data_IF_504991963047
#
_entry.id   IF_504991963047
#
_cell.length_a   1.000
_cell.length_b   1.000
_cell.length_c   1.000
_cell.angle_alpha   90.00
_cell.angle_beta   90.00
_cell.angle_gamma   90.00
#
_symmetry.space_group_name_H-M   'P 1'
#
loop_
_entity.id
_entity.type
_entity.pdbx_description
1 polymer ?
#
# COMPACT_ATOMS: atom_id res chain seq x y z
N UNK A 1 28.69 40.60 60.69
CA UNK A 1 27.24 40.96 60.30
C UNK A 1 27.03 40.42 58.61
N UNK A 2 26.30 40.13 58.50
CA UNK A 2 25.36 39.15 57.55
C UNK A 2 25.67 40.35 55.94
N UNK A 3 25.41 39.22 54.79
CA UNK A 3 24.99 39.94 53.50
C UNK A 3 25.45 38.61 52.41
N UNK A 4 25.27 37.09 51.76
CA UNK A 4 23.50 36.90 51.89
C UNK A 4 23.78 36.97 49.65
N UNK A 5 24.15 35.97 49.31
CA UNK A 5 23.19 34.81 48.13
C UNK A 5 23.06 36.19 46.38
N UNK A 6 23.23 35.68 45.23
CA UNK A 6 22.93 34.62 44.77
C UNK A 6 23.56 34.49 43.33
N UNK A 7 23.04 33.23 42.57
CA UNK A 7 23.58 33.02 41.23
C UNK A 7 22.71 33.56 40.56
N UNK A 8 23.15 34.22 39.33
CA UNK A 8 22.35 34.97 37.81
C UNK A 8 22.66 34.54 36.64
N UNK A 9 23.92 33.66 36.56
CA UNK A 9 24.51 33.57 35.12
C UNK A 9 24.35 31.98 34.88
N UNK A 10 23.36 31.06 35.34
CA UNK A 10 22.61 29.14 35.37
C UNK A 10 21.52 29.65 34.40
N UNK A 11 20.57 30.64 33.72
CA UNK A 11 19.34 30.34 33.70
C UNK A 11 18.74 30.30 32.18
N UNK A 12 19.98 30.31 30.99
CA UNK A 12 19.85 30.56 29.62
C UNK A 12 20.69 29.03 28.89
N UNK A 13 20.89 28.74 29.81
CA UNK A 13 21.20 27.58 29.00
C UNK A 13 20.46 26.40 29.26
N UNK A 14 19.28 25.83 30.01
CA UNK A 14 18.34 25.03 30.17
C UNK A 14 17.10 24.63 29.30
N UNK A 15 17.13 26.06 29.25
CA UNK A 15 15.21 26.21 27.93
C UNK A 15 16.04 26.21 26.70
N UNK A 16 16.80 26.51 26.30
CA UNK A 16 17.27 26.10 24.34
C UNK A 16 17.19 24.52 24.48
N UNK A 17 17.97 23.58 25.72
CA UNK A 17 17.76 22.46 25.80
C UNK A 17 16.85 22.00 25.25
N UNK A 18 15.63 22.17 26.66
CA UNK A 18 14.28 21.77 26.47
C UNK A 18 13.43 22.02 25.11
N UNK A 19 13.75 23.00 24.57
CA UNK A 19 12.84 23.46 23.33
C UNK A 19 13.41 22.58 22.40
N UNK A 20 14.77 22.02 22.43
CA UNK A 20 15.18 20.92 21.07
C UNK A 20 14.88 19.75 20.95
N UNK A 21 14.64 19.70 22.46
CA UNK A 21 14.36 18.33 22.97
C UNK A 21 12.66 17.65 22.46
N UNK A 22 11.89 19.10 22.61
CA UNK A 22 10.74 19.20 22.96
C UNK A 22 10.28 19.09 21.13
N UNK A 23 10.72 19.82 19.92
CA UNK A 23 10.89 19.74 18.65
C UNK A 23 11.55 18.43 18.15
N UNK A 24 12.52 17.95 18.88
CA UNK A 24 12.96 16.39 18.08
C UNK A 24 11.86 15.27 18.33
N UNK A 25 11.17 15.31 20.29
CA UNK A 25 10.33 14.39 20.65
C UNK A 25 8.69 14.73 19.05
N UNK A 26 8.60 16.50 18.96
CA UNK A 26 7.95 16.52 17.78
C UNK A 26 7.64 15.47 16.46
N UNK A 27 9.29 16.22 16.11
CA UNK A 27 9.60 15.46 14.52
C UNK A 27 9.69 14.36 15.28
N UNK A 28 10.14 13.45 16.01
CA UNK A 28 10.09 11.84 16.16
C UNK A 28 8.89 11.25 16.11
N UNK A 29 7.80 12.19 16.91
CA UNK A 29 6.17 11.85 16.25
C UNK A 29 5.88 12.04 15.63
N UNK A 30 5.75 12.89 14.59
CA UNK A 30 5.81 13.14 13.33
C UNK A 30 6.13 12.33 12.07
N UNK A 31 7.67 11.76 12.71
CA UNK A 31 7.80 10.83 11.69
C UNK A 31 7.33 9.47 11.76
N UNK A 32 6.70 9.23 13.49
CA UNK A 32 5.68 7.81 13.11
C UNK A 32 4.55 8.13 12.73
N UNK A 33 4.30 9.44 11.21
CA UNK A 33 3.06 9.70 11.15
C UNK A 33 2.72 8.68 9.82
N UNK A 34 3.72 7.78 9.48
CA UNK A 34 3.60 6.99 8.02
C UNK A 34 4.78 5.46 8.05
N UNK A 35 3.97 4.76 9.01
CA UNK A 35 3.60 3.36 8.78
C UNK A 35 3.22 3.50 7.67
N UNK A 36 2.98 3.78 6.38
CA UNK A 36 2.33 3.01 5.59
C UNK A 36 2.32 1.50 5.56
N UNK A 37 1.18 1.26 5.80
CA UNK A 37 0.71 -0.45 5.84
C UNK A 37 0.26 -0.54 4.12
N UNK A 38 1.94 -0.33 3.31
CA UNK A 38 1.46 -0.35 1.76
C UNK A 38 1.42 -2.26 2.06
N UNK A 39 0.21 -2.30 1.60
CA UNK A 39 0.13 -3.98 1.26
C UNK A 39 0.85 -4.28 -0.33
N UNK A 40 1.36 -5.59 0.29
CA UNK A 40 2.88 -5.37 -1.13
C UNK A 40 1.97 -5.38 -2.36
N UNK A 41 2.49 -4.74 -3.04
CA UNK A 41 1.20 -5.44 -4.71
C UNK A 41 1.65 -6.44 -5.17
N UNK A 42 1.16 -7.00 -5.96
CA UNK A 42 0.68 -8.46 -5.96
C UNK A 42 2.40 -8.82 -6.57
N UNK A 43 2.22 -10.26 -5.88
CA UNK A 43 3.96 -10.75 -5.97
C UNK A 43 3.63 -11.56 -7.05
N UNK A 44 4.24 -10.84 -7.77
CA UNK A 44 4.34 -11.62 -9.09
C UNK A 44 5.24 -12.37 -9.42
N UNK A 45 5.89 -13.10 -7.76
CA UNK A 45 6.58 -14.05 -8.30
C UNK A 45 6.39 -15.34 -8.10
N UNK A 46 4.75 -15.73 -7.45
CA UNK A 46 4.07 -17.33 -6.90
C UNK A 46 3.63 -17.95 -8.13
N UNK A 47 2.17 -16.91 -8.89
CA UNK A 47 1.14 -17.31 -9.64
C UNK A 47 1.43 -16.47 -10.89
N UNK A 48 2.17 -15.45 -11.16
CA UNK A 48 2.14 -14.33 -12.44
C UNK A 48 3.10 -13.99 -12.73
N UNK A 49 3.28 -13.20 -14.32
CA UNK A 49 4.31 -13.07 -14.75
C UNK A 49 4.36 -11.13 -15.18
N UNK A 50 4.89 -10.84 -14.21
CA UNK A 50 4.28 -9.35 -14.55
C UNK A 50 5.85 -8.40 -15.42
N UNK A 51 4.99 -7.95 -16.76
CA UNK A 51 5.89 -6.80 -17.41
C UNK A 51 5.56 -5.21 -17.83
N UNK A 52 5.58 -4.32 -17.06
CA UNK A 52 6.00 -3.29 -17.18
C UNK A 52 4.22 -3.44 -16.29
N UNK A 53 3.37 -3.22 -17.47
CA UNK A 53 1.68 -2.28 -17.09
C UNK A 53 0.61 -3.87 -17.22
N UNK A 54 1.45 -4.79 -17.76
CA UNK A 54 0.91 -6.18 -18.07
C UNK A 54 1.17 -7.32 -16.63
N UNK A 55 -0.52 -7.67 -16.48
CA UNK A 55 0.04 -9.16 -15.56
C UNK A 55 -0.90 -10.11 -16.27
N UNK A 56 0.20 -11.49 -16.43
CA UNK A 56 -0.32 -12.62 -16.76
C UNK A 56 -0.52 -13.64 -15.71
N UNK A 57 -1.40 -14.10 -15.38
CA UNK A 57 -1.48 -15.26 -14.53
C UNK A 57 -2.40 -16.44 -14.94
N UNK A 58 -1.71 -16.49 -16.46
CA UNK A 58 -2.30 -17.57 -17.01
C UNK A 58 -1.81 -19.37 -15.93
N UNK A 59 -2.75 -20.09 -16.55
CA UNK A 59 -2.37 -21.31 -15.92
C UNK A 59 -2.14 -21.31 -14.30
N UNK A 60 -2.55 -20.19 -13.72
CA UNK A 60 -2.53 -20.45 -12.04
C UNK A 60 -3.33 -21.36 -11.11
N UNK A 61 -3.84 -22.05 -11.63
CA UNK A 61 -4.85 -22.59 -10.67
C UNK A 61 -5.70 -21.47 -10.33
N UNK A 62 -6.23 -20.61 -10.45
CA UNK A 62 -6.88 -19.25 -10.00
C UNK A 62 -8.74 -19.36 -10.35
N UNK A 63 -9.36 -19.48 -8.93
CA UNK A 63 -10.69 -20.04 -8.81
C UNK A 63 -11.33 -18.18 -8.97
N UNK A 64 -10.59 -17.42 -8.56
CA UNK A 64 -11.23 -15.90 -8.48
C UNK A 64 -10.16 -14.88 -8.79
N UNK A 65 -10.08 -14.08 -9.06
CA UNK A 65 -9.32 -12.45 -9.79
C UNK A 65 -8.30 -12.54 -8.13
N UNK A 66 -6.76 -12.18 -8.36
CA UNK A 66 -5.89 -12.15 -7.42
C UNK A 66 -5.94 -10.36 -7.21
N UNK A 67 -6.43 -10.62 -5.87
CA UNK A 67 -5.66 -8.71 -5.38
C UNK A 67 -4.80 -8.66 -4.06
N UNK A 68 -4.40 -7.83 -3.99
CA UNK A 68 -4.42 -6.35 -4.68
C UNK A 68 -3.99 -6.16 -6.08
N UNK A 69 -4.24 -5.68 -7.04
CA UNK A 69 -3.86 -5.28 -8.64
C UNK A 69 -3.51 -3.64 -8.84
N UNK A 70 -1.91 -3.72 -9.57
CA UNK A 70 -1.62 -2.37 -9.39
C UNK A 70 -2.93 -1.53 -10.37
N UNK A 71 -3.17 -0.48 -9.72
CA UNK A 71 -3.73 0.82 -10.66
C UNK A 71 -3.55 1.39 -12.06
N UNK A 72 -2.14 0.77 -12.00
CA UNK A 72 -1.95 0.76 -13.82
C UNK A 72 -1.88 -0.42 -14.36
N UNK A 73 -2.29 -1.41 -14.43
CA UNK A 73 -2.37 -2.39 -14.93
C UNK A 73 -3.46 -1.93 -16.39
N UNK A 74 -2.60 -2.29 -17.57
CA UNK A 74 -3.24 -2.36 -19.09
C UNK A 74 -4.05 -3.59 -19.39
N UNK A 75 -2.93 -4.68 -19.13
CA UNK A 75 -3.57 -6.06 -19.31
C UNK A 75 -3.80 -7.12 -18.72
N UNK A 76 -4.55 -7.50 -17.81
CA UNK A 76 -4.93 -8.82 -17.22
C UNK A 76 -5.23 -9.78 -17.55
N UNK A 77 -4.26 -10.98 -17.70
CA UNK A 77 -4.59 -11.96 -18.03
C UNK A 77 -4.86 -12.95 -17.52
N UNK A 78 -5.55 -13.82 -16.68
CA UNK A 78 -6.40 -14.63 -15.86
C UNK A 78 -6.77 -16.12 -16.87
N UNK A 79 -6.12 -16.14 -18.09
CA UNK A 79 -6.36 -17.13 -19.12
C UNK A 79 -6.39 -18.56 -18.59
N UNK A 80 -6.99 -19.64 -19.16
CA UNK A 80 -6.59 -20.89 -18.67
C UNK A 80 -6.50 -21.64 -17.07
N UNK A 81 -7.64 -20.55 -16.21
CA UNK A 81 -8.05 -21.15 -15.02
C UNK A 81 -9.36 -21.96 -14.59
N UNK A 82 -9.79 -21.53 -13.52
CA UNK A 82 -11.02 -21.57 -13.06
C UNK A 82 -11.92 -21.05 -12.65
N UNK A 83 -12.19 -19.78 -12.86
CA UNK A 83 -12.72 -18.95 -12.12
C UNK A 83 -14.13 -18.84 -12.91
N UNK A 84 -14.99 -18.91 -12.08
CA UNK A 84 -16.77 -19.63 -12.57
C UNK A 84 -17.79 -18.53 -12.47
N UNK A 85 -17.11 -17.31 -11.28
CA UNK A 85 -18.21 -16.35 -11.30
C UNK A 85 -17.39 -14.88 -11.69
N UNK A 86 -17.67 -13.93 -12.43
CA UNK A 86 -17.01 -12.29 -12.27
C UNK A 86 -18.15 -11.97 -12.07
N UNK A 87 -17.88 -11.29 -10.37
CA UNK A 87 -19.23 -9.89 -9.60
C UNK A 87 -18.63 -8.60 -10.05
N UNK A 88 -19.56 -7.49 -10.30
CA UNK A 88 -19.70 -6.12 -10.18
C UNK A 88 -17.57 -5.48 -9.71
N UNK A 89 -17.76 -6.19 -8.20
CA UNK A 89 -17.07 -5.75 -7.27
C UNK A 89 -15.82 -6.69 -7.09
N UNK A 90 -15.39 -7.13 -8.40
CA UNK A 90 -14.09 -8.52 -8.73
C UNK A 90 -13.12 -7.62 -8.54
N UNK A 91 -13.04 -6.07 -8.32
CA UNK A 91 -11.58 -5.77 -7.68
C UNK A 91 -12.19 -4.50 -6.28
N UNK A 92 -11.19 -4.29 -5.69
CA UNK A 92 -11.21 -3.34 -4.25
C UNK A 92 -10.71 -1.91 -5.28
N UNK A 93 -9.85 -2.00 -5.92
CA UNK A 93 -8.93 -1.05 -6.94
C UNK A 93 -9.51 -0.15 -8.13
N UNK A 94 -10.12 0.86 -8.33
CA UNK A 94 -10.57 1.52 -9.43
C UNK A 94 -9.09 1.25 -10.54
N UNK A 95 -9.13 0.42 -11.66
CA UNK A 95 -8.41 0.09 -12.72
C UNK A 95 -8.42 0.74 -13.98
N UNK A 96 -8.28 2.17 -13.55
CA UNK A 96 -8.61 3.01 -14.72
C UNK A 96 -7.98 2.63 -15.96
N UNK A 97 -6.65 2.13 -15.74
CA UNK A 97 -6.31 2.00 -17.12
C UNK A 97 -6.04 0.59 -17.64
N UNK A 98 -6.83 -0.07 -17.45
CA UNK A 98 -6.88 -1.41 -17.90
C UNK A 98 -8.20 -1.69 -19.58
N UNK A 99 -7.41 -2.04 -20.35
CA UNK A 99 -8.09 -1.93 -21.50
C UNK A 99 -8.27 -3.17 -22.04
N UNK A 100 -7.85 -4.49 -21.12
CA UNK A 100 -7.75 -5.49 -21.50
C UNK A 100 -8.17 -7.02 -20.67
N UNK A 101 -8.95 -7.48 -20.50
CA UNK A 101 -9.06 -8.15 -19.15
C UNK A 101 -9.84 -9.79 -19.79
N UNK A 102 -8.14 -10.54 -19.90
CA UNK A 102 -8.51 -11.85 -20.83
C UNK A 102 -8.87 -12.67 -19.76
N UNK A 103 -10.36 -13.22 -20.35
CA UNK A 103 -10.73 -14.74 -19.31
C UNK A 103 -10.99 -15.80 -20.22
N UNK A 104 -10.15 -15.91 -21.31
CA UNK A 104 -10.34 -17.45 -22.04
C UNK A 104 -9.92 -18.63 -21.52
N UNK A 105 -10.73 -19.72 -22.00
CA UNK A 105 -10.65 -21.37 -20.99
C UNK A 105 -10.86 -20.96 -19.51
N UNK A 106 -11.85 -20.36 -18.87
CA UNK A 106 -12.37 -20.40 -17.78
C UNK A 106 -13.98 -21.26 -17.13
N UNK A 107 -14.12 -21.30 -16.37
CA UNK A 107 -15.39 -21.99 -16.59
C UNK A 107 -16.51 -21.16 -15.65
N UNK A 108 -16.33 -19.76 -16.56
CA UNK A 108 -17.50 -18.91 -15.96
C UNK A 108 -19.11 -19.46 -17.21
N UNK A 109 -19.86 -19.04 -15.77
CA UNK A 109 -21.11 -19.14 -15.84
C UNK A 109 -22.00 -18.04 -15.13
N UNK A 110 -21.35 -17.26 -14.30
CA UNK A 110 -21.95 -15.89 -14.38
C UNK A 110 -21.51 -14.70 -13.72
N UNK A 111 -22.31 -13.67 -14.87
CA UNK A 111 -21.24 -12.36 -14.64
C UNK A 111 -22.70 -11.32 -13.69
N UNK A 112 -22.16 -10.63 -12.80
CA UNK A 112 -23.24 -9.75 -12.34
C UNK A 112 -22.68 -7.96 -13.06
N UNK A 113 -23.57 -7.31 -12.95
CA UNK A 113 -23.46 -5.77 -13.59
C UNK A 113 -23.82 -4.81 -12.61
N UNK A 114 -24.10 -5.59 -11.66
CA UNK A 114 -24.59 -4.69 -10.22
C UNK A 114 -24.64 -2.92 -10.10
#
# INVERSE_FOLDING_TARGET
KMGALNCTVASAALGRSFITFLHLTLLLLAARGQRQLKRPPLDCTKNCVCASNIISCSNGNLTQVPAPLPQHTAVLDLSFNSITQLRAEWTSIDLSSLQSLILSNNGLTFLSTE
#
